data_IF_800390820677
#
_entry.id   IF_800390820677
#
_cell.length_a   1.000
_cell.length_b   1.000
_cell.length_c   1.000
_cell.angle_alpha   90.00
_cell.angle_beta   90.00
_cell.angle_gamma   90.00
#
_symmetry.space_group_name_H-M   'P 1'
#
loop_
_entity.id
_entity.type
_entity.pdbx_description
1 polymer ?
#
# COMPACT_ATOMS: atom_id res chain seq x y z
N UNK A 1 20.57 -4.07 12.13
CA UNK A 1 21.40 -4.60 13.30
C UNK A 1 21.44 -6.39 13.20
N UNK A 2 21.43 -6.52 11.80
CA UNK A 2 21.06 -7.68 11.54
C UNK A 2 22.45 -8.91 11.15
N UNK A 3 22.75 -10.24 11.54
CA UNK A 3 23.94 -10.96 10.57
C UNK A 3 24.89 -10.41 12.01
N UNK A 4 24.59 -10.98 13.25
CA UNK A 4 25.62 -10.66 13.88
C UNK A 4 25.54 -11.43 15.30
N UNK A 5 26.37 -11.28 16.19
CA UNK A 5 26.47 -12.30 17.21
C UNK A 5 26.16 -12.05 18.45
N UNK A 6 24.98 -11.31 18.54
CA UNK A 6 24.28 -10.41 19.44
C UNK A 6 23.73 -11.46 20.48
N UNK A 7 23.96 -11.47 21.79
CA UNK A 7 23.18 -12.42 22.31
C UNK A 7 22.45 -11.74 23.72
N UNK A 8 21.85 -12.28 24.69
CA UNK A 8 20.99 -11.87 25.49
C UNK A 8 19.91 -11.64 25.39
N UNK A 9 18.77 -10.63 25.87
CA UNK A 9 17.97 -10.04 25.59
C UNK A 9 17.14 -8.64 25.01
N UNK A 10 16.34 -8.41 24.12
CA UNK A 10 16.06 -7.50 23.81
C UNK A 10 15.55 -6.14 24.70
N UNK A 11 16.84 -4.98 24.78
CA UNK A 11 16.83 -4.34 26.07
C UNK A 11 15.36 -3.48 25.67
N UNK A 12 14.51 -3.20 26.87
CA UNK A 12 13.41 -2.30 26.99
C UNK A 12 12.96 -1.29 26.84
N UNK A 13 14.85 -0.35 27.11
CA UNK A 13 15.29 0.72 26.45
C UNK A 13 15.11 0.68 24.54
N UNK A 14 14.61 -0.11 23.71
CA UNK A 14 14.60 0.01 22.63
C UNK A 14 12.97 1.08 22.42
N UNK A 15 12.10 1.38 23.30
CA UNK A 15 10.50 1.76 23.16
C UNK A 15 11.23 3.22 22.82
N UNK A 16 12.36 3.91 23.83
CA UNK A 16 12.88 5.34 24.04
C UNK A 16 12.97 5.74 22.63
N UNK A 17 13.80 4.65 21.63
CA UNK A 17 14.00 5.04 20.11
C UNK A 17 12.77 5.77 19.49
N UNK A 18 12.18 6.45 19.50
CA UNK A 18 11.05 7.12 18.90
C UNK A 18 10.57 7.57 17.53
N UNK A 19 12.12 7.96 17.07
CA UNK A 19 11.71 8.21 15.71
C UNK A 19 11.82 7.15 14.61
N UNK A 20 12.96 5.59 15.31
CA UNK A 20 13.20 4.64 14.43
C UNK A 20 12.06 4.53 14.10
N UNK A 21 12.39 3.77 12.52
CA UNK A 21 11.14 3.54 11.86
C UNK A 21 11.18 2.24 11.09
N UNK A 22 12.40 1.40 11.02
CA UNK A 22 13.21 0.37 10.88
C UNK A 22 13.84 -0.59 11.72
N UNK A 23 13.69 -1.47 12.21
CA UNK A 23 14.27 -2.61 13.16
C UNK A 23 14.84 -3.73 12.44
N UNK A 24 15.73 -3.91 12.59
CA UNK A 24 16.66 -5.37 11.71
C UNK A 24 17.23 -6.02 12.62
N UNK A 25 16.91 -6.82 13.44
CA UNK A 25 17.32 -8.10 14.46
C UNK A 25 17.45 -9.29 14.38
N UNK A 26 17.46 -9.58 13.07
CA UNK A 26 17.23 -10.76 12.48
C UNK A 26 18.93 -11.49 12.56
N UNK A 27 18.86 -12.66 12.48
CA UNK A 27 20.11 -13.44 12.70
C UNK A 27 20.86 -13.21 13.44
N UNK A 28 20.44 -13.37 14.97
CA UNK A 28 21.55 -13.05 15.70
C UNK A 28 21.20 -14.68 17.07
N UNK A 29 21.70 -14.38 17.62
CA UNK A 29 21.31 -14.73 19.62
C UNK A 29 20.82 -14.48 20.12
N UNK A 30 19.67 -13.59 19.94
CA UNK A 30 18.56 -13.11 21.07
C UNK A 30 17.87 -13.69 21.74
N UNK A 31 17.70 -13.75 22.82
CA UNK A 31 16.57 -14.81 23.70
C UNK A 31 15.61 -14.05 24.64
N UNK A 32 14.99 -14.66 25.04
CA UNK A 32 13.74 -14.34 26.14
C UNK A 32 12.63 -13.30 25.14
N UNK A 33 11.64 -12.42 25.99
CA UNK A 33 10.50 -11.84 25.08
C UNK A 33 10.75 -11.46 24.75
N UNK A 34 9.62 -10.44 23.41
CA UNK A 34 9.91 -8.71 22.42
C UNK A 34 9.88 -8.57 23.97
N UNK A 35 10.25 -7.83 24.46
CA UNK A 35 9.88 -6.01 25.23
C UNK A 35 8.65 -5.21 24.75
N UNK A 36 7.62 -5.22 25.66
CA UNK A 36 6.17 -4.43 24.84
C UNK A 36 6.54 -3.38 24.73
N UNK A 37 7.43 -2.72 25.36
CA UNK A 37 8.52 -1.33 25.37
C UNK A 37 8.71 -1.00 23.71
N UNK A 38 8.54 -2.12 22.80
CA UNK A 38 9.05 -1.90 21.10
C UNK A 38 7.53 -1.08 20.99
N UNK A 39 6.03 -0.98 21.62
CA UNK A 39 5.01 -0.89 21.28
C UNK A 39 4.90 0.78 21.44
N UNK A 40 6.10 1.58 22.55
CA UNK A 40 6.21 2.83 22.57
C UNK A 40 6.71 3.44 21.21
N UNK A 41 7.00 2.90 20.33
CA UNK A 41 7.46 3.24 18.43
C UNK A 41 6.53 3.02 17.60
N UNK A 42 6.50 4.64 18.16
CA UNK A 42 4.93 5.24 17.08
C UNK A 42 5.34 4.67 15.57
N UNK A 43 6.41 5.23 15.22
CA UNK A 43 6.70 5.58 13.99
C UNK A 43 7.38 4.10 13.17
N UNK A 44 7.45 3.12 13.90
CA UNK A 44 8.18 2.22 13.64
C UNK A 44 7.19 1.02 12.66
N UNK A 45 8.06 0.81 11.29
CA UNK A 45 7.36 0.49 10.24
C UNK A 45 7.41 -0.81 9.32
N UNK A 46 9.12 -1.92 9.87
CA UNK A 46 9.37 -2.56 9.57
C UNK A 46 10.25 -2.93 10.92
N UNK A 47 9.66 -4.75 11.66
CA UNK A 47 10.40 -5.17 12.31
C UNK A 47 11.27 -6.31 12.18
N UNK A 48 12.31 -6.59 12.09
CA UNK A 48 12.51 -8.07 11.88
C UNK A 48 13.71 -8.89 13.00
N UNK A 49 12.87 -9.99 13.63
CA UNK A 49 13.41 -10.77 14.37
C UNK A 49 13.47 -12.15 14.55
N UNK A 50 13.65 -12.17 13.00
CA UNK A 50 13.66 -13.62 12.75
C UNK A 50 15.06 -14.07 12.67
N UNK A 51 15.19 -15.56 12.84
CA UNK A 51 16.16 -16.67 13.37
C UNK A 51 17.38 -15.98 14.57
N UNK A 52 16.28 -15.88 15.78
CA UNK A 52 16.39 -15.90 16.87
C UNK A 52 16.31 -17.06 17.66
N UNK A 53 16.51 -16.73 18.95
CA UNK A 53 16.11 -17.67 19.65
C UNK A 53 14.88 -17.10 21.53
N UNK A 54 14.31 -16.03 20.54
CA UNK A 54 13.33 -15.27 21.28
C UNK A 54 11.86 -16.63 21.39
N UNK A 55 11.74 -15.91 22.34
CA UNK A 55 10.19 -17.24 23.30
C UNK A 55 9.38 -16.75 23.75
N UNK A 56 8.32 -17.11 24.68
CA UNK A 56 6.86 -16.35 25.39
C UNK A 56 6.13 -16.24 23.86
N UNK A 57 4.87 -15.22 24.47
CA UNK A 57 3.61 -15.54 23.57
C UNK A 57 4.38 -13.65 22.97
N UNK A 58 3.52 -13.52 21.64
CA UNK A 58 4.18 -12.90 20.92
C UNK A 58 3.17 -11.32 21.57
N UNK A 59 3.54 -9.74 21.85
CA UNK A 59 2.86 -9.10 22.04
C UNK A 59 1.62 -8.50 21.52
N UNK A 60 0.48 -8.86 22.34
CA UNK A 60 -1.05 -8.46 22.07
C UNK A 60 -0.97 -7.19 21.52
N UNK A 61 -0.29 -5.85 22.29
CA UNK A 61 -0.35 -4.89 22.39
C UNK A 61 0.31 -4.08 21.03
N UNK A 62 1.01 -5.42 20.24
CA UNK A 62 1.72 -4.54 18.89
C UNK A 62 0.48 -4.68 17.78
N UNK A 63 -0.05 -5.67 18.10
CA UNK A 63 -1.81 -5.34 17.11
C UNK A 63 -2.19 -3.82 17.05
N UNK A 64 -2.02 -2.91 18.09
CA UNK A 64 -2.31 -1.51 18.29
C UNK A 64 -1.03 -1.00 17.09
N UNK A 65 -0.13 -1.07 16.87
CA UNK A 65 0.72 -0.32 16.09
C UNK A 65 0.51 -0.21 14.43
N UNK A 66 -0.57 0.70 14.17
CA UNK A 66 -0.78 0.84 12.78
C UNK A 66 0.40 1.21 12.11
N UNK A 67 1.58 1.62 12.56
CA UNK A 67 2.41 1.51 11.67
C UNK A 67 3.31 0.76 11.30
N UNK A 68 3.37 -0.24 11.82
CA UNK A 68 3.98 -1.64 11.58
C UNK A 68 3.32 -2.28 10.97
N UNK A 69 4.03 -2.40 9.70
CA UNK A 69 3.07 -2.95 7.98
C UNK A 69 3.79 -4.13 8.00
N UNK A 70 5.10 -4.11 8.51
CA UNK A 70 5.68 -5.73 7.72
C UNK A 70 6.39 -5.99 9.61
N UNK A 71 6.38 -7.06 9.52
CA UNK A 71 6.67 -7.65 11.18
C UNK A 71 7.29 -9.07 10.43
N UNK A 72 8.27 -10.02 10.87
CA UNK A 72 8.97 -11.12 10.36
C UNK A 72 9.27 -11.36 12.01
N UNK A 73 8.98 -12.74 12.39
CA UNK A 73 8.78 -13.40 13.78
C UNK A 73 9.91 -14.75 13.53
N UNK A 74 9.82 -14.99 12.05
CA UNK A 74 9.79 -16.38 11.76
C UNK A 74 11.30 -17.27 12.49
N UNK A 75 11.22 -18.69 12.43
CA UNK A 75 12.51 -19.18 13.00
C UNK A 75 13.03 -18.85 14.12
N UNK A 76 11.90 -18.55 15.44
CA UNK A 76 12.25 -18.22 16.68
C UNK A 76 11.44 -19.82 17.96
N UNK A 77 11.29 -19.19 18.91
CA UNK A 77 10.76 -20.08 19.68
C UNK A 77 9.43 -19.31 20.36
N UNK A 78 8.89 -18.74 19.83
CA UNK A 78 7.48 -18.14 20.12
C UNK A 78 6.71 -19.37 20.35
N UNK A 79 5.79 -19.17 21.45
CA UNK A 79 4.39 -19.96 21.70
C UNK A 79 2.77 -19.34 21.89
N UNK A 80 1.80 -19.90 21.77
CA UNK A 80 0.84 -19.88 22.83
C UNK A 80 0.20 -19.27 20.78
N UNK A 81 -1.29 -18.80 21.57
CA UNK A 81 -2.11 -18.22 19.89
C UNK A 81 -1.59 -16.81 19.23
N UNK A 82 -1.19 -17.21 18.19
CA UNK A 82 -1.16 -15.46 17.00
C UNK A 82 -2.37 -14.77 17.40
N UNK A 83 -2.78 -13.46 17.99
CA UNK A 83 -3.11 -12.60 17.85
C UNK A 83 -4.09 -12.54 16.95
N UNK A 84 -5.62 -12.34 16.61
CA UNK A 84 -6.14 -12.50 15.53
C UNK A 84 -6.42 -10.82 14.84
N UNK A 85 -5.80 -9.95 15.60
CA UNK A 85 -6.61 -8.36 15.38
C UNK A 85 -5.48 -7.66 15.66
N UNK A 86 -6.18 -6.32 15.08
CA UNK A 86 -4.89 -5.23 14.30
C UNK A 86 -4.53 -5.64 13.72
N UNK A 87 -2.89 -5.57 13.42
CA UNK A 87 -1.65 -5.68 12.77
C UNK A 87 -1.53 -6.81 12.52
N UNK A 88 -1.97 -7.95 13.37
CA UNK A 88 -1.44 -9.65 13.26
C UNK A 88 -2.27 -9.83 12.13
N UNK A 89 -3.61 -9.38 12.47
CA UNK A 89 -4.05 -9.94 10.72
C UNK A 89 -3.82 -9.64 9.48
N UNK A 90 -2.41 -8.64 9.26
CA UNK A 90 -2.23 -8.07 8.14
C UNK A 90 -0.89 -8.76 7.99
N UNK A 91 -0.32 -9.40 8.68
CA UNK A 91 1.03 -9.93 8.45
C UNK A 91 1.26 -11.10 7.91
N UNK A 92 2.28 -11.14 6.94
CA UNK A 92 2.27 -12.91 6.01
C UNK A 92 2.15 -13.97 7.12
N UNK A 93 1.62 -15.48 6.42
CA UNK A 93 1.27 -16.52 7.25
C UNK A 93 2.86 -16.91 7.64
N UNK A 94 4.02 -16.22 6.59
CA UNK A 94 5.37 -16.89 6.36
C UNK A 94 6.15 -16.06 7.59
N UNK A 95 5.93 -15.19 8.07
CA UNK A 95 6.28 -14.02 9.06
C UNK A 95 6.04 -14.73 10.49
N UNK A 96 5.28 -16.08 10.38
CA UNK A 96 5.15 -17.16 11.88
C UNK A 96 5.57 -18.24 11.85
N UNK A 97 5.75 -18.84 10.89
CA UNK A 97 6.72 -19.90 10.41
C UNK A 97 7.88 -20.41 11.05
N UNK A 98 8.61 -21.57 11.59
CA UNK A 98 9.37 -22.13 12.09
C UNK A 98 9.65 -21.54 13.76
N UNK A 99 8.33 -21.34 14.09
CA UNK A 99 7.78 -21.30 15.53
C UNK A 99 7.54 -22.85 16.35
N UNK A 100 8.10 -23.86 16.79
CA UNK A 100 6.82 -25.03 16.77
C UNK A 100 6.01 -24.66 17.86
N UNK A 101 5.85 -24.14 18.70
CA UNK A 101 5.26 -23.93 19.90
C UNK A 101 3.85 -22.94 19.68
N UNK A 102 3.79 -22.25 18.69
CA UNK A 102 2.57 -20.97 18.17
C UNK A 102 1.60 -21.64 16.97
N UNK A 103 0.50 -21.16 17.58
CA UNK A 103 -0.72 -22.17 16.99
C UNK A 103 -1.53 -20.98 16.82
N UNK A 104 -2.90 -21.16 15.73
CA UNK A 104 -3.44 -20.10 15.08
C UNK A 104 -3.73 -20.42 13.78
N UNK A 105 -4.99 -19.69 13.24
CA UNK A 105 -5.40 -19.97 11.90
C UNK A 105 -4.72 -20.30 11.07
N UNK A 106 -3.69 -19.36 10.87
CA UNK A 106 -2.35 -19.88 9.72
C UNK A 106 -1.52 -20.92 10.30
N UNK A 107 -1.58 -21.73 11.19
CA UNK A 107 -0.62 -22.56 10.82
C UNK A 107 -1.89 -23.62 12.23
N UNK A 108 -1.34 -24.56 12.99
CA UNK A 108 -2.00 -25.71 13.89
C UNK A 108 -2.69 -25.36 14.44
N UNK A 109 -4.40 -25.47 14.52
CA UNK A 109 -5.20 -25.79 15.68
C UNK A 109 -4.62 -25.37 17.00
N UNK A 110 -4.71 -24.46 17.75
CA UNK A 110 -4.39 -24.26 18.88
C UNK A 110 -5.24 -25.33 19.63
N UNK A 111 -4.86 -26.75 20.15
CA UNK A 111 -5.25 -27.47 20.51
C UNK A 111 -5.24 -27.59 22.13
N UNK A 112 -6.42 -26.50 23.04
CA UNK A 112 -6.82 -26.74 24.34
C UNK A 112 -7.28 -28.17 24.60
N UNK A 113 -6.11 -28.04 25.13
CA UNK A 113 -6.19 -29.65 26.41
C UNK A 113 -6.62 -29.17 27.26
N UNK A 114 -8.05 -28.99 27.23
CA UNK A 114 -9.12 -29.07 28.68
C UNK A 114 -9.58 -30.27 29.02
N UNK A 115 -8.40 -30.82 29.79
CA UNK A 115 -8.61 -32.21 30.88
C UNK A 115 -10.24 -31.99 31.66
N UNK A 116 -10.83 -32.66 30.44
CA UNK A 116 -12.29 -33.34 31.33
C UNK A 116 -12.90 -34.44 31.38
N UNK A 117 -12.67 -35.56 32.61
CA UNK A 117 -12.44 -36.36 32.36
C UNK A 117 -13.85 -37.15 31.55
N UNK A 118 -13.52 -37.35 30.35
CA UNK A 118 -14.78 -38.59 29.91
C UNK A 118 -15.53 -39.72 30.75
N UNK A 119 -16.69 -39.16 31.24
CA UNK A 119 -17.51 -40.54 31.69
C UNK A 119 -17.34 -41.45 30.55
N UNK A 120 -17.18 -42.51 31.33
CA UNK A 120 -17.44 -43.78 30.29
C UNK A 120 -18.99 -44.17 30.47
N UNK A 121 -19.54 -43.81 29.30
CA UNK A 121 -20.84 -44.55 28.60
C UNK A 121 -21.10 -45.88 28.24
N UNK A 122 -21.12 -47.07 28.58
CA UNK A 122 -21.26 -48.01 27.63
C UNK A 122 -22.52 -47.75 26.04
N UNK A 123 -22.09 -48.26 25.22
CA UNK A 123 -22.69 -48.07 24.21
C UNK A 123 -22.92 -49.01 23.67
N UNK A 124 -25.14 -49.92 24.59
CA UNK A 124 -25.52 -50.43 24.07
C UNK A 124 -26.28 -50.10 22.53
N UNK A 125 -25.87 -51.23 21.54
CA UNK A 125 -26.10 -50.78 20.13
C UNK A 125 -27.81 -51.49 20.13
N UNK A 126 -28.29 -50.18 19.70
CA UNK A 126 -29.77 -50.31 19.30
C UNK A 126 -29.95 -50.41 17.88
N UNK A 127 -30.62 -51.57 17.63
CA UNK A 127 -30.50 -51.78 16.15
C UNK A 127 -32.15 -51.77 15.91
N UNK A 128 -31.64 -50.60 14.91
CA UNK A 128 -32.79 -49.38 14.22
C UNK A 128 -33.20 -50.61 12.68
N UNK A 129 -34.33 -50.79 12.64
CA UNK A 129 -35.16 -51.78 11.43
C UNK A 129 -35.00 -51.44 10.60
N UNK A 130 -34.22 -52.17 9.20
CA UNK A 130 -33.40 -51.74 8.16
C UNK A 130 -34.61 -50.68 6.92
N UNK A 131 -35.81 -50.38 7.32
CA UNK A 131 -36.45 -49.67 6.33
C UNK A 131 -36.52 -48.09 7.06
N UNK A 132 -35.72 -47.74 8.01
CA UNK A 132 -35.71 -46.13 8.73
C UNK A 132 -34.46 -45.53 8.01
N UNK A 133 -33.57 -46.80 7.68
CA UNK A 133 -31.77 -46.90 7.27
C UNK A 133 -31.91 -45.52 5.93
N UNK A 134 -32.87 -46.24 4.88
CA UNK A 134 -32.54 -45.79 3.81
C UNK A 134 -33.36 -44.53 3.56
N UNK A 135 -34.61 -44.27 4.57
CA UNK A 135 -34.98 -42.53 4.37
C UNK A 135 -34.40 -41.83 5.25
N UNK A 136 -33.38 -42.06 6.41
CA UNK A 136 -32.85 -41.52 6.77
C UNK A 136 -31.32 -41.18 6.07
N UNK A 137 -30.49 -41.81 5.25
CA UNK A 137 -29.83 -41.57 4.09
C UNK A 137 -30.10 -40.74 3.31
N UNK A 138 -31.16 -40.97 2.98
CA UNK A 138 -31.99 -39.86 1.66
C UNK A 138 -32.35 -38.63 2.21
N UNK A 139 -32.38 -38.06 3.42
CA UNK A 139 -32.86 -37.26 4.11
C UNK A 139 -31.14 -36.53 4.39
N UNK A 140 -30.54 -37.20 4.82
CA UNK A 140 -29.17 -36.71 4.88
C UNK A 140 -28.38 -36.24 3.66
N UNK A 141 -28.90 -36.69 2.70
CA UNK A 141 -28.26 -36.56 0.82
C UNK A 141 -28.85 -35.37 1.17
N UNK A 142 -30.47 -35.11 0.98
CA UNK A 142 -30.83 -33.80 0.38
C UNK A 142 -30.93 -32.77 1.36
N UNK A 143 -30.19 -32.81 2.47
CA UNK A 143 -29.50 -31.53 3.40
C UNK A 143 -28.73 -31.04 3.03
N UNK A 144 -27.22 -32.29 2.75
CA UNK A 144 -26.03 -32.00 2.26
C UNK A 144 -26.10 -31.36 0.75
N UNK A 145 -26.88 -31.71 -0.11
CA UNK A 145 -27.12 -31.12 -1.38
C UNK A 145 -27.22 -29.71 -1.24
N UNK A 146 -28.70 -29.53 -0.44
CA UNK A 146 -29.58 -28.24 0.27
C UNK A 146 -28.26 -27.34 0.41
N UNK A 147 -27.21 -27.67 1.95
CA UNK A 147 -25.77 -27.13 2.70
C UNK A 147 -25.19 -26.58 1.24
N UNK A 148 -24.91 -27.68 0.33
CA UNK A 148 -24.00 -27.66 -0.78
C UNK A 148 -24.00 -26.24 -1.69
N UNK A 149 -25.46 -26.55 -1.95
CA UNK A 149 -25.86 -25.07 -2.79
C UNK A 149 -25.98 -23.50 -2.12
N UNK A 150 -26.57 -24.04 -1.05
CA UNK A 150 -26.47 -22.47 -0.09
C UNK A 150 -24.93 -22.13 0.06
N UNK A 151 -23.89 -23.23 0.09
CA UNK A 151 -22.29 -22.48 0.61
C UNK A 151 -22.26 -22.23 -0.85
N UNK A 152 -22.64 -22.68 -2.00
CA UNK A 152 -22.37 -22.41 -3.39
C UNK A 152 -22.61 -20.82 -3.34
N UNK A 153 -23.82 -20.73 -3.37
CA UNK A 153 -24.64 -19.08 -3.26
C UNK A 153 -24.02 -18.47 -2.63
N UNK A 154 -23.57 -18.71 -1.33
CA UNK A 154 -23.30 -17.99 -0.33
C UNK A 154 -21.39 -17.58 -0.69
N UNK A 155 -20.75 -18.35 -1.19
CA UNK A 155 -19.35 -18.53 -1.26
C UNK A 155 -19.54 -17.38 -2.96
N UNK A 156 -20.70 -17.43 -3.46
CA UNK A 156 -20.81 -16.34 -4.70
C UNK A 156 -20.51 -15.07 -4.64
N UNK A 157 -22.10 -14.95 -3.24
CA UNK A 157 -22.20 -13.70 -2.76
C UNK A 157 -20.86 -13.07 -1.87
N UNK A 158 -20.35 -13.69 -1.25
CA UNK A 158 -19.18 -13.64 -0.28
C UNK A 158 -18.13 -13.06 -0.95
N UNK A 159 -17.61 -13.81 -2.47
CA UNK A 159 -17.03 -13.40 -3.62
C UNK A 159 -17.40 -12.42 -4.39
N UNK A 160 -18.60 -11.77 -4.66
CA UNK A 160 -18.70 -10.90 -5.04
C UNK A 160 -19.05 -9.44 -4.32
N UNK A 161 -18.67 -9.74 -2.79
CA UNK A 161 -18.26 -7.99 -1.96
C UNK A 161 -16.83 -8.20 -1.58
N UNK A 162 -16.05 -9.32 -2.07
CA UNK A 162 -14.67 -9.24 -1.63
C UNK A 162 -13.91 -8.29 -3.05
N UNK A 163 -13.35 -6.98 -2.87
CA UNK A 163 -12.51 -6.24 -3.67
C UNK A 163 -13.07 -6.16 -5.40
N UNK A 164 -14.43 -5.59 -5.22
CA UNK A 164 -15.05 -5.15 -6.89
C UNK A 164 -13.69 -3.61 -7.05
N UNK A 165 -13.02 -3.81 -7.85
CA UNK A 165 -12.22 -2.94 -8.69
C UNK A 165 -12.88 -1.50 -9.35
N UNK A 166 -13.05 -0.62 -9.13
CA UNK A 166 -14.00 0.68 -9.86
C UNK A 166 -13.05 1.64 -10.81
N UNK A 167 -13.23 1.48 -11.99
CA UNK A 167 -12.57 2.03 -12.85
C UNK A 167 -13.26 3.54 -13.25
N UNK A 168 -12.23 4.49 -13.28
CA UNK A 168 -13.03 6.03 -13.69
C UNK A 168 -12.25 6.21 -14.62
N UNK A 169 -12.92 6.61 -16.11
CA UNK A 169 -11.94 6.41 -17.14
C UNK A 169 -11.88 7.93 -17.67
N UNK A 170 -10.80 9.01 -18.09
CA UNK A 170 -11.10 10.30 -17.94
C UNK A 170 -10.91 10.58 -19.99
N UNK A 171 -10.42 9.17 -20.22
CA UNK A 171 -10.93 9.30 -21.58
C UNK A 171 -11.42 7.90 -22.28
N UNK A 172 -11.26 7.59 -23.67
CA UNK A 172 -11.47 6.56 -24.29
C UNK A 172 -10.55 5.30 -23.56
N UNK A 173 -10.67 4.38 -23.23
CA UNK A 173 -9.90 3.12 -22.88
C UNK A 173 -10.66 2.17 -23.44
N UNK A 174 -8.94 1.50 -23.69
CA UNK A 174 -9.36 0.04 -24.53
C UNK A 174 -8.65 -1.28 -23.68
N UNK A 175 -8.85 -0.61 -22.08
CA UNK A 175 -8.74 -1.50 -21.01
C UNK A 175 -9.42 -1.46 -20.08
N UNK A 176 -8.77 -2.38 -19.11
CA UNK A 176 -10.40 -2.50 -17.73
C UNK A 176 -9.63 -2.35 -16.58
N UNK A 177 -9.61 -2.85 -15.72
CA UNK A 177 -9.23 -2.48 -14.18
C UNK A 177 -8.12 -3.92 -14.08
N UNK A 178 -8.66 -5.12 -14.49
CA UNK A 178 -8.01 -6.18 -14.53
C UNK A 178 -6.53 -5.98 -14.95
N UNK A 179 -6.31 -5.27 -16.17
CA UNK A 179 -4.92 -5.12 -17.04
C UNK A 179 -4.34 -4.18 -16.32
N UNK A 180 -5.10 -3.54 -15.47
CA UNK A 180 -4.10 -2.43 -14.53
C UNK A 180 -3.14 -3.03 -13.72
N UNK A 181 -3.96 -4.33 -12.82
CA UNK A 181 -3.66 -4.88 -12.06
C UNK A 181 -2.37 -5.56 -12.40
N UNK A 182 -2.54 -6.26 -13.81
CA UNK A 182 -1.43 -7.03 -14.19
C UNK A 182 -0.12 -6.38 -14.04
N UNK A 183 -0.11 -4.85 -14.40
CA UNK A 183 1.08 -4.11 -14.71
C UNK A 183 1.54 -3.81 -12.56
N UNK A 184 0.72 -3.90 -11.76
CA UNK A 184 1.42 -4.01 -10.48
C UNK A 184 1.77 -5.08 -10.01
N UNK A 185 3.47 -5.00 -10.28
CA UNK A 185 4.10 -6.14 -9.80
C UNK A 185 5.66 -5.49 -9.66
N UNK A 186 6.33 -6.16 -8.93
CA UNK A 186 7.77 -5.80 -8.11
C UNK A 186 8.91 -5.50 -9.63
N UNK A 187 8.66 -6.52 -10.08
CA UNK A 187 9.41 -6.20 -11.57
C UNK A 187 8.89 -4.97 -12.23
N UNK A 188 8.16 -4.67 -12.56
CA UNK A 188 7.56 -3.37 -12.67
C UNK A 188 8.04 -1.83 -11.93
N UNK A 189 8.45 -1.73 -11.09
CA UNK A 189 8.78 -0.81 -10.35
C UNK A 189 9.90 -0.14 -10.78
N UNK A 190 9.01 1.03 -11.45
CA UNK A 190 9.97 2.24 -11.93
C UNK A 190 10.76 3.93 -10.96
N UNK A 191 9.52 3.59 -9.87
CA UNK A 191 9.73 4.78 -8.94
C UNK A 191 9.17 4.48 -7.57
N UNK A 192 9.80 5.34 -6.64
CA UNK A 192 9.06 5.04 -5.35
C UNK A 192 9.27 6.30 -4.31
N UNK A 193 8.31 6.55 -3.56
CA UNK A 193 8.64 8.09 -3.02
C UNK A 193 7.31 8.25 -1.90
N UNK A 194 7.27 9.23 -1.63
CA UNK A 194 5.87 9.45 -0.45
C UNK A 194 4.72 9.16 -0.86
N UNK A 195 4.29 9.71 -1.95
CA UNK A 195 3.20 9.58 -3.13
C UNK A 195 2.79 8.22 -2.93
N UNK A 196 3.93 7.17 -3.21
CA UNK A 196 3.48 5.68 -3.72
C UNK A 196 4.44 5.28 -4.39
N UNK A 197 4.33 4.30 -5.26
CA UNK A 197 5.25 3.15 -6.03
C UNK A 197 4.42 3.55 -7.37
N UNK A 198 5.14 3.67 -8.18
CA UNK A 198 4.91 3.74 -9.35
C UNK A 198 5.52 2.96 -10.47
N UNK A 199 4.32 2.31 -11.35
CA UNK A 199 4.96 0.57 -12.18
C UNK A 199 4.57 1.12 -13.37
N UNK A 200 5.70 0.59 -14.21
CA UNK A 200 5.50 0.67 -15.98
C UNK A 200 4.38 -0.69 -16.39
N UNK A 201 3.47 0.00 -16.98
CA UNK A 201 2.24 -1.68 -17.71
C UNK A 201 2.52 -1.24 -19.34
N UNK A 202 2.36 -2.52 -19.95
CA UNK A 202 1.81 -2.09 -21.15
C UNK A 202 0.53 -3.01 -21.05
N UNK A 203 -0.46 -1.75 -21.83
CA UNK A 203 -2.10 -2.76 -21.77
C UNK A 203 -1.72 -3.96 -22.89
N UNK A 204 -3.56 -4.44 -23.49
CA UNK A 204 -3.13 -5.68 -24.60
C UNK A 204 -3.14 -5.17 -25.80
N UNK A 205 -3.34 -3.52 -25.86
CA UNK A 205 -3.44 -2.65 -27.59
C UNK A 205 -2.08 -2.16 -27.73
N UNK A 206 -0.42 -2.95 -26.52
CA UNK A 206 0.98 -2.24 -26.93
C UNK A 206 1.20 -0.92 -26.10
N UNK A 207 -0.01 -0.26 -25.42
CA UNK A 207 0.25 0.77 -25.19
C UNK A 207 0.96 1.29 -23.97
N UNK A 208 1.96 2.05 -23.69
CA UNK A 208 2.52 2.19 -22.25
C UNK A 208 1.62 2.82 -21.50
N UNK A 209 1.91 2.40 -20.38
CA UNK A 209 1.12 3.45 -19.19
C UNK A 209 1.99 3.44 -17.79
N UNK A 210 1.97 4.35 -17.02
CA UNK A 210 1.96 4.37 -15.78
C UNK A 210 1.06 4.47 -14.76
N UNK A 211 1.72 3.31 -13.92
CA UNK A 211 0.32 3.27 -12.65
C UNK A 211 1.05 3.75 -11.38
N UNK A 212 0.43 4.72 -11.12
CA UNK A 212 0.64 5.09 -9.33
C UNK A 212 0.04 4.40 -8.66
N UNK A 213 0.37 3.61 -7.70
CA UNK A 213 0.07 2.93 -6.17
C UNK A 213 0.12 3.80 -5.45
N UNK A 214 -1.36 5.01 -4.91
CA UNK A 214 -1.36 5.56 -3.35
C UNK A 214 -1.02 4.37 -2.24
N UNK A 215 -0.41 5.00 -1.61
CA UNK A 215 0.16 4.37 0.06
C UNK A 215 -2.00 4.67 0.22
N UNK A 216 -2.16 3.33 1.06
CA UNK A 216 -3.16 3.24 1.55
C UNK A 216 -4.30 4.51 2.83
N UNK A 217 -5.55 3.94 2.29
CA UNK A 217 -6.52 5.67 2.62
C UNK A 217 -6.16 5.21 4.53
N UNK A 218 -5.06 5.74 5.07
CA UNK A 218 -5.91 6.28 6.78
C UNK A 218 -6.57 7.00 6.87
N UNK A 219 -7.76 7.12 6.59
CA UNK A 219 -9.10 7.81 7.69
C UNK A 219 -8.29 8.67 8.13
N UNK A 220 -7.80 10.10 7.95
CA UNK A 220 -7.57 11.10 8.89
C UNK A 220 -5.96 11.70 8.50
N UNK A 221 -4.98 11.11 7.63
CA UNK A 221 -4.55 11.61 7.41
C UNK A 221 -4.04 12.60 5.71
N UNK A 222 -4.01 13.88 5.57
CA UNK A 222 -3.98 15.12 5.09
C UNK A 222 -3.50 14.16 3.28
N UNK A 223 -3.47 12.83 2.77
CA UNK A 223 -3.22 12.51 1.46
C UNK A 223 -4.46 12.61 0.59
N UNK A 224 -5.88 12.73 1.19
CA UNK A 224 -7.10 12.50 0.42
C UNK A 224 -6.98 13.72 0.07
N UNK A 225 -6.93 15.10 0.51
CA UNK A 225 -6.68 16.11 -0.24
C UNK A 225 -5.14 16.16 -1.50
N UNK A 226 -4.36 15.36 -1.18
CA UNK A 226 -3.69 14.99 -2.42
C UNK A 226 -4.41 14.53 -3.78
N UNK A 227 -4.60 13.00 -3.50
CA UNK A 227 -5.61 12.46 -4.63
C UNK A 227 -6.86 13.07 -4.97
N UNK A 228 -7.60 13.99 -4.29
CA UNK A 228 -8.32 14.46 -4.72
C UNK A 228 -8.13 15.68 -5.33
N UNK A 229 -7.19 16.72 -5.04
CA UNK A 229 -6.65 17.68 -5.86
C UNK A 229 -6.38 16.82 -7.40
N UNK A 230 -5.11 15.88 -7.04
CA UNK A 230 -4.55 15.56 -8.54
C UNK A 230 -6.03 14.77 -9.41
N UNK A 231 -6.59 14.43 -9.27
CA UNK A 231 -8.45 13.87 -10.13
C UNK A 231 -8.78 15.24 -10.44
N UNK A 232 -8.87 16.01 -9.54
CA UNK A 232 -10.05 16.97 -9.87
C UNK A 232 -9.30 17.68 -11.01
N UNK A 233 -8.07 18.11 -10.92
CA UNK A 233 -6.94 18.72 -11.46
C UNK A 233 -7.23 18.00 -13.09
N UNK A 234 -6.29 17.05 -13.05
CA UNK A 234 -6.11 16.35 -13.70
C UNK A 234 -7.46 15.14 -14.68
N UNK A 235 -8.24 15.49 -13.93
CA UNK A 235 -9.36 14.88 -14.66
C UNK A 235 -9.93 15.51 -15.99
N UNK A 236 -9.65 16.94 -15.68
CA UNK A 236 -10.55 18.14 -16.22
C UNK A 236 -9.64 18.74 -17.17
N UNK A 237 -8.56 19.14 -16.82
CA UNK A 237 -7.32 19.79 -17.91
C UNK A 237 -6.42 18.63 -18.70
N UNK A 238 -6.38 19.55 -20.08
CA UNK A 238 -5.44 18.60 -21.42
C UNK A 238 -4.96 19.99 -21.73
N UNK A 239 -3.50 19.38 -22.01
CA UNK A 239 -2.73 20.46 -22.30
C UNK A 239 -1.46 19.63 -22.60
N UNK A 240 -0.77 19.68 -23.88
CA UNK A 240 0.53 19.14 -24.40
C UNK A 240 1.51 19.00 -23.79
N UNK A 241 1.86 19.44 -22.91
CA UNK A 241 3.03 20.13 -21.77
C UNK A 241 2.65 19.77 -20.28
N UNK A 242 1.32 19.00 -20.27
CA UNK A 242 0.96 18.44 -18.75
C UNK A 242 0.61 16.85 -18.76
N UNK A 243 0.93 16.31 -18.03
CA UNK A 243 0.95 14.88 -18.03
C UNK A 243 -0.36 14.01 -18.19
N UNK A 244 -0.96 13.60 -19.31
CA UNK A 244 -2.35 12.74 -19.07
C UNK A 244 -2.83 12.10 -18.14
N UNK A 245 -3.73 11.74 -17.06
CA UNK A 245 -4.55 11.10 -16.57
C UNK A 245 -4.95 10.52 -17.51
N UNK A 246 -5.09 8.82 -17.20
CA UNK A 246 -5.85 8.43 -18.28
C UNK A 246 -7.01 8.01 -17.67
N UNK A 247 -7.29 7.22 -16.09
CA UNK A 247 -7.80 6.19 -15.37
C UNK A 247 -7.49 7.09 -13.93
N UNK A 248 -8.58 6.45 -13.05
CA UNK A 248 -8.44 6.20 -11.58
C UNK A 248 -9.42 5.01 -11.34
N UNK A 249 -8.60 4.07 -11.09
CA UNK A 249 -8.83 2.90 -9.97
C UNK A 249 -8.74 2.85 -8.99
N UNK A 250 -10.12 2.59 -8.18
CA UNK A 250 -9.99 2.34 -6.73
C UNK A 250 -10.52 0.66 -6.01
N UNK A 251 -10.24 0.05 -5.04
CA UNK A 251 -11.19 -0.31 -4.22
C UNK A 251 -10.94 0.07 -2.49
N UNK A 252 -11.51 -0.87 -1.73
CA UNK A 252 -11.28 -0.52 -0.47
C UNK A 252 -9.87 -0.44 0.15
N UNK A 253 -9.34 -0.63 -0.46
CA UNK A 253 -7.99 -0.82 0.68
C UNK A 253 -6.65 0.38 -0.06
N UNK A 254 -6.99 0.79 -1.62
CA UNK A 254 -6.00 1.28 -2.47
C UNK A 254 -6.39 2.39 -3.66
N UNK A 255 -6.03 2.80 -3.95
CA UNK A 255 -6.07 3.71 -5.17
C UNK A 255 -5.00 3.64 -6.07
N UNK A 256 -5.40 3.69 -7.68
CA UNK A 256 -4.49 3.80 -8.47
C UNK A 256 -4.56 4.53 -9.56
N UNK A 257 -3.85 5.69 -9.81
CA UNK A 257 -4.03 6.64 -11.12
C UNK A 257 -3.12 5.89 -12.08
N UNK A 258 -3.74 6.11 -13.49
CA UNK A 258 -3.16 5.42 -14.53
C UNK A 258 -2.49 6.69 -15.58
N UNK A 259 -1.64 7.32 -15.90
CA UNK A 259 -0.41 8.33 -16.45
C UNK A 259 -0.19 7.09 -18.02
N UNK A 260 -0.40 8.26 -19.14
CA UNK A 260 0.64 7.66 -20.03
C UNK A 260 2.45 7.85 -19.45
N UNK A 261 3.07 6.99 -20.23
CA UNK A 261 4.15 6.51 -19.79
C UNK A 261 5.17 6.89 -20.43
N UNK A 262 6.09 7.95 -19.74
CA UNK A 262 7.17 8.78 -19.51
C UNK A 262 8.51 8.23 -20.10
N UNK A 263 8.71 7.57 -21.37
CA UNK A 263 10.17 6.80 -21.44
C UNK A 263 11.17 7.25 -20.69
N UNK A 264 11.54 8.17 -20.71
CA UNK A 264 12.65 9.48 -20.50
C UNK A 264 12.73 9.97 -19.21
N UNK A 265 12.23 9.41 -18.42
CA UNK A 265 12.02 9.46 -17.01
C UNK A 265 11.84 11.36 -16.73
N UNK A 266 12.37 11.61 -15.67
CA UNK A 266 12.50 12.60 -15.31
C UNK A 266 13.52 13.62 -15.45
N UNK A 267 13.14 14.98 -15.40
CA UNK A 267 14.26 15.97 -15.82
C UNK A 267 15.65 15.85 -15.22
N UNK A 268 15.34 15.84 -13.77
CA UNK A 268 16.42 15.56 -13.02
C UNK A 268 16.95 14.68 -12.57
N UNK A 269 16.35 13.13 -13.05
CA UNK A 269 17.33 12.17 -13.39
C UNK A 269 18.32 12.36 -15.19
N UNK A 270 17.33 13.06 -15.89
CA UNK A 270 18.57 13.04 -17.06
C UNK A 270 19.59 14.16 -16.53
N UNK A 271 19.14 15.35 -15.95
CA UNK A 271 20.65 16.15 -15.22
C UNK A 271 21.75 15.82 -14.63
N UNK A 272 21.52 15.04 -13.56
CA UNK A 272 22.17 14.22 -12.67
C UNK A 272 22.70 12.96 -13.11
N UNK A 273 22.20 12.19 -13.57
CA UNK A 273 22.45 11.03 -14.27
C UNK A 273 22.69 10.56 -15.03
N UNK A 274 23.58 9.57 -15.81
CA UNK A 274 24.56 9.13 -16.55
C UNK A 274 24.24 9.73 -18.37
N UNK A 275 23.03 10.25 -17.75
CA UNK A 275 22.34 10.32 -19.54
C UNK A 275 22.74 12.29 -19.17
N UNK A 276 23.32 12.65 -18.73
CA UNK A 276 23.64 14.25 -18.20
C UNK A 276 24.01 14.82 -19.48
N UNK A 277 25.31 13.93 -19.98
CA UNK A 277 25.96 14.85 -21.13
C UNK A 277 25.10 14.90 -22.35
N UNK A 278 23.91 14.47 -22.08
CA UNK A 278 23.35 14.43 -23.72
C UNK A 278 22.51 15.36 -23.92
N UNK A 279 21.83 16.32 -22.70
CA UNK A 279 21.07 17.84 -22.35
C UNK A 279 22.09 18.56 -22.93
N UNK A 280 22.27 18.65 -24.35
CA UNK A 280 22.60 19.84 -25.06
C UNK A 280 22.18 21.09 -24.69
N UNK A 281 22.89 22.25 -24.56
CA UNK A 281 21.46 23.85 -24.42
C UNK A 281 20.70 23.75 -25.21
N UNK A 282 20.61 23.81 -26.42
CA UNK A 282 19.18 24.07 -26.73
C UNK A 282 17.79 23.06 -26.54
N UNK A 283 18.45 21.94 -25.89
CA UNK A 283 17.24 20.60 -25.75
C UNK A 283 17.06 21.01 -24.38
N UNK A 284 17.71 22.06 -22.81
CA UNK A 284 17.16 22.67 -22.21
C UNK A 284 16.42 23.42 -22.17
N UNK A 285 17.11 24.53 -23.25
CA UNK A 285 16.06 25.99 -23.75
C UNK A 285 14.71 25.39 -24.01
N UNK A 286 14.66 24.11 -24.80
CA UNK A 286 12.96 23.81 -25.60
C UNK A 286 12.42 23.20 -24.12
N UNK A 287 12.96 22.21 -23.37
CA UNK A 287 12.47 21.58 -21.73
C UNK A 287 12.19 22.94 -20.90
N UNK A 288 12.29 23.98 -20.80
CA UNK A 288 12.75 24.93 -20.20
C UNK A 288 10.68 25.88 -20.85
N UNK A 289 11.05 25.82 -21.93
CA UNK A 289 10.20 26.65 -22.64
C UNK A 289 8.64 25.52 -22.40
N UNK A 290 9.05 24.38 -23.21
CA UNK A 290 7.58 23.80 -22.72
C UNK A 290 7.10 23.13 -21.36
N UNK A 291 8.03 23.23 -20.26
CA UNK A 291 7.39 23.60 -19.03
C UNK A 291 6.80 24.66 -18.44
N UNK A 292 7.40 25.70 -19.22
CA UNK A 292 6.64 27.20 -18.77
C UNK A 292 5.08 27.25 -19.23
N UNK A 293 4.88 26.82 -20.86
CA UNK A 293 4.02 26.96 -21.42
C UNK A 293 2.63 25.82 -20.75
N UNK A 294 3.10 24.73 -19.87
CA UNK A 294 2.96 24.02 -18.95
C UNK A 294 2.12 24.76 -18.21
N UNK A 295 2.96 25.54 -17.82
CA UNK A 295 2.23 26.11 -16.09
C UNK A 295 1.72 27.34 -16.48
N UNK A 296 2.05 28.02 -17.94
CA UNK A 296 1.20 29.62 -17.85
C UNK A 296 -0.49 28.89 -18.37
N UNK A 297 -0.72 27.85 -19.28
CA UNK A 297 -1.82 27.20 -18.99
C UNK A 297 -2.61 27.37 -17.76
N UNK A 298 -2.02 26.52 -16.50
CA UNK A 298 -2.41 26.21 -15.27
C UNK A 298 -2.93 27.70 -14.62
N UNK A 299 -2.06 28.86 -15.12
CA UNK A 299 -2.30 30.17 -14.45
C UNK A 299 -2.90 31.26 -15.09
N UNK A 300 -3.52 30.82 -16.41
CA UNK A 300 -4.17 31.74 -17.30
C UNK A 300 -5.17 31.30 -17.54
N UNK A 301 -5.32 30.38 -18.57
CA UNK A 301 -6.50 29.58 -19.08
C UNK A 301 -7.11 28.77 -18.70
N UNK A 302 -6.74 28.09 -17.23
CA UNK A 302 -7.72 27.23 -16.45
C UNK A 302 -8.48 28.31 -15.90
N UNK A 303 -9.46 27.80 -15.63
CA UNK A 303 -11.20 28.84 -15.01
C UNK A 303 -11.31 27.56 -14.09
N UNK A 304 -11.46 27.52 -12.53
CA UNK A 304 -10.67 28.67 -11.65
C UNK A 304 -9.09 28.16 -12.14
N UNK A 305 -8.07 29.36 -11.62
CA UNK A 305 -6.92 29.35 -11.93
C UNK A 305 -6.21 28.04 -11.04
N UNK A 306 -5.24 27.02 -11.73
CA UNK A 306 -4.77 26.14 -11.22
C UNK A 306 -3.29 26.66 -10.58
N UNK A 307 -2.67 26.69 -9.17
CA UNK A 307 -1.48 26.41 -8.82
C UNK A 307 -1.19 25.19 -8.49
N UNK A 308 0.34 25.00 -9.26
CA UNK A 308 0.90 23.83 -8.86
C UNK A 308 1.33 23.35 -7.74
N UNK A 309 2.07 24.47 -7.18
CA UNK A 309 3.22 24.31 -5.71
C UNK A 309 3.90 23.24 -5.77
N UNK A 310 4.54 22.46 -6.65
CA UNK A 310 5.50 21.57 -6.37
C UNK A 310 6.09 21.40 -7.63
N UNK A 311 6.98 23.01 -8.35
CA UNK A 311 7.35 22.51 -9.82
C UNK A 311 8.85 22.30 -9.25
N UNK A 312 9.27 21.20 -10.08
CA UNK A 312 10.65 20.96 -9.72
C UNK A 312 11.32 20.00 -10.83
N UNK A 313 12.85 19.92 -11.01
CA UNK A 313 13.19 18.91 -11.92
C UNK A 313 12.44 17.64 -12.39
N UNK A 314 12.21 16.90 -10.98
CA UNK A 314 11.73 15.45 -10.84
C UNK A 314 10.21 15.45 -10.90
N UNK A 315 9.20 16.43 -11.22
CA UNK A 315 8.20 16.82 -11.52
C UNK A 315 7.94 17.29 -12.77
N UNK A 316 9.31 17.39 -13.43
CA UNK A 316 8.69 17.38 -15.07
C UNK A 316 9.13 15.96 -15.95
N UNK A 317 8.88 15.43 -16.44
CA UNK A 317 8.75 14.28 -17.30
C UNK A 317 9.15 14.42 -18.76
N UNK A 318 9.86 13.46 -19.09
CA UNK A 318 10.19 13.74 -21.02
C UNK A 318 10.11 12.72 -21.22
N UNK A 319 9.19 12.68 -22.70
CA UNK A 319 8.55 11.90 -23.74
C UNK A 319 9.54 11.09 -24.41
N UNK A 320 9.03 10.63 -25.29
CA UNK A 320 10.10 9.85 -26.30
C UNK A 320 11.63 10.69 -26.81
N UNK A 321 10.37 11.91 -27.44
CA UNK A 321 10.75 12.94 -27.98
C UNK A 321 11.48 13.96 -27.59
N UNK A 322 12.04 13.95 -26.27
CA UNK A 322 12.66 14.90 -24.92
C UNK A 322 11.49 16.24 -24.94
N UNK A 323 10.41 16.07 -25.46
CA UNK A 323 9.09 17.35 -24.60
C UNK A 323 8.84 16.62 -23.53
N UNK A 324 8.99 17.90 -22.94
CA UNK A 324 8.83 18.53 -21.18
C UNK A 324 6.80 18.25 -21.16
N UNK A 325 6.52 17.80 -20.09
CA UNK A 325 5.46 17.20 -19.13
C UNK A 325 5.36 17.57 -18.06
N UNK A 326 4.68 18.91 -17.22
CA UNK A 326 4.64 19.14 -15.81
C UNK A 326 3.76 17.43 -15.07
N UNK A 327 4.25 17.35 -13.96
CA UNK A 327 4.17 15.97 -13.47
C UNK A 327 3.56 16.27 -11.96
N UNK A 328 2.81 15.27 -11.01
CA UNK A 328 2.82 15.40 -9.92
C UNK A 328 2.00 16.63 -9.47
N UNK A 329 0.45 16.54 -9.59
CA UNK A 329 -0.78 17.30 -9.24
C UNK A 329 -1.36 17.35 -7.85
N UNK A 330 -0.39 16.25 -6.68
CA UNK A 330 -0.45 16.21 -5.41
C UNK A 330 -0.76 16.94 -4.50
N UNK A 331 -0.34 18.59 -5.09
CA UNK A 331 -0.33 19.47 -4.16
C UNK A 331 -1.16 20.57 -5.08
N UNK A 332 -1.70 20.41 -5.96
CA UNK A 332 -2.64 21.46 -6.71
C UNK A 332 -3.35 22.13 -6.20
N UNK A 333 -3.68 23.22 -6.29
CA UNK A 333 -4.92 24.08 -5.58
C UNK A 333 -5.77 25.14 -6.61
N UNK A 334 -6.98 24.89 -6.59
CA UNK A 334 -7.38 26.13 -7.33
C UNK A 334 -8.00 27.25 -6.81
N UNK A 335 -7.48 28.06 -7.58
CA UNK A 335 -7.40 29.79 -6.76
C UNK A 335 -9.24 30.24 -7.10
N UNK A 336 -9.93 30.72 -5.72
CA UNK A 336 -11.07 31.43 -6.21
C UNK A 336 -11.34 33.04 -5.78
N UNK A 337 -11.76 33.42 -6.58
CA UNK A 337 -11.95 34.75 -7.39
C UNK A 337 -12.49 35.90 -5.95
N UNK A 338 -12.18 35.34 -4.69
CA UNK A 338 -12.12 35.86 -3.48
C UNK A 338 -10.89 36.36 -3.38
N UNK A 339 -11.02 37.96 -3.47
CA UNK A 339 -9.56 39.39 -3.84
C UNK A 339 -9.15 38.81 -2.51
N UNK A 340 -7.59 38.70 -3.02
CA UNK A 340 -6.53 39.24 -2.23
C UNK A 340 -6.46 39.06 -0.72
N UNK A 341 -6.59 38.27 -0.29
CA UNK A 341 -5.92 37.04 1.01
C UNK A 341 -6.32 35.67 1.24
N UNK A 342 -6.17 34.68 0.33
CA UNK A 342 -6.29 32.96 1.05
C UNK A 342 -4.96 32.51 0.96
N UNK A 343 -3.68 33.06 1.09
CA UNK A 343 -3.19 31.99 1.24
C UNK A 343 -2.37 32.04 2.40
N UNK A 344 -3.35 31.37 3.24
CA UNK A 344 -2.90 30.51 4.47
C UNK A 344 -3.66 29.15 4.13
N UNK A 345 -3.16 28.44 3.52
CA UNK A 345 -2.88 27.30 3.40
C UNK A 345 -1.57 26.82 3.89
N UNK A 346 -1.04 25.70 4.95
CA UNK A 346 0.03 25.35 5.53
C UNK A 346 1.10 25.35 4.13
N UNK A 347 2.08 25.64 4.48
CA UNK A 347 3.32 25.50 3.63
C UNK A 347 3.18 24.13 2.82
N UNK A 348 3.58 24.15 1.66
CA UNK A 348 3.52 23.02 0.73
C UNK A 348 4.59 23.09 -0.32
N UNK A 349 5.21 22.04 -0.53
CA UNK A 349 6.15 21.97 -1.71
C UNK A 349 7.78 21.30 -1.27
N UNK A 350 8.61 21.18 -2.31
CA UNK A 350 9.76 20.77 -1.65
C UNK A 350 10.55 21.99 -1.45
N UNK A 351 11.10 21.61 -0.80
CA UNK A 351 12.76 22.28 0.18
C UNK A 351 13.27 22.97 -1.36
N UNK A 352 13.62 24.02 -0.57
CA UNK A 352 14.86 24.20 -2.06
C UNK A 352 13.78 25.06 -3.08
N UNK A 353 12.50 24.74 -3.52
CA UNK A 353 11.61 25.20 -4.76
C UNK A 353 10.41 26.21 -4.01
N UNK A 354 10.29 26.37 -2.56
CA UNK A 354 9.22 26.90 -2.02
C UNK A 354 9.42 28.38 -2.03
N UNK A 355 8.80 29.08 -2.75
CA UNK A 355 8.99 30.77 -2.75
C UNK A 355 9.07 31.34 -1.05
N UNK A 356 10.06 32.12 -1.33
CA UNK A 356 10.74 32.60 0.12
C UNK A 356 9.41 33.69 0.78
N UNK A 357 8.41 33.90 0.20
CA UNK A 357 7.33 34.55 0.58
C UNK A 357 6.24 34.19 1.32
N UNK A 358 6.15 32.57 1.18
CA UNK A 358 5.58 31.49 1.80
C UNK A 358 6.13 31.18 2.55
N UNK A 359 7.51 31.24 3.38
CA UNK A 359 8.25 30.87 4.42
C UNK A 359 7.87 31.62 5.47
N UNK A 360 7.45 32.81 5.04
CA UNK A 360 7.90 33.77 6.62
C UNK A 360 6.50 34.66 7.05
N UNK A 361 5.70 33.78 6.68
CA UNK A 361 4.25 34.00 7.07
C UNK A 361 3.01 32.71 8.04
N UNK A 362 4.18 31.55 8.47
CA UNK A 362 3.91 30.82 9.17
C UNK A 362 3.95 31.38 10.68
#
# INVERSE_FOLDING_TARGET
MSRNNFSGIIPVEIGHCLLLTYLDLSQNHLSGPIPVQITQIHILNYLNVSWNQLNASLPKEMGNMKSLTSADFSHNNFSGEIPEFGQYSFFNSTSFTGNPHLCGSYLNPCNYSSTTPIHNQNGNKSHVPGKYKLLFALGLLLCSLVFAVLAIIKTRKFRKNSNSWKLTAFQKLDFGSDDILECVKDNNVIGRGGAGVVYRGVTPNGEQVAVKKLLGITKGSSHDNGLSAEIRTLGKIRHRNIVRLKAFCSNKETNLLVYEYMPNGSLGEVLHGKRGSFLKWEMRLKIAIEAAKGLSYLHHDCSPLIIHRDVKSNNILLNSDFEAHVADFGLAKYLQDTGASECMSAVAGSYGYIAPVLGWYC
#
